data_IF_256614451668
#
_entry.id   IF_256614451668
#
_cell.length_a   1.000
_cell.length_b   1.000
_cell.length_c   1.000
_cell.angle_alpha   90.00
_cell.angle_beta   90.00
_cell.angle_gamma   90.00
#
_symmetry.space_group_name_H-M   'P 1'
#
loop_
_entity.id
_entity.type
_entity.pdbx_description
1 polymer ?
#
# COMPACT_ATOMS: atom_id res chain seq x y z
N UNK A 1 -0.77 -4.54 40.42
CA UNK A 1 -0.49 -5.50 39.44
C UNK A 1 -1.04 -5.40 37.99
N UNK A 2 -2.09 -5.30 37.70
CA UNK A 2 -3.15 -5.36 36.27
C UNK A 2 -2.95 -4.05 36.06
N UNK A 3 -2.78 -3.31 36.50
CA UNK A 3 -2.10 -1.85 36.01
C UNK A 3 -0.86 -1.52 35.49
N UNK A 4 -0.19 -2.13 36.19
CA UNK A 4 1.21 -2.05 35.79
C UNK A 4 1.51 -3.07 34.89
N UNK A 5 1.05 -4.65 34.78
CA UNK A 5 1.36 -5.00 33.26
C UNK A 5 0.66 -4.59 32.25
N UNK A 6 -0.93 -3.75 32.37
CA UNK A 6 -1.19 -2.76 31.18
C UNK A 6 -0.27 -1.80 30.62
N UNK A 7 -0.04 -1.24 31.85
CA UNK A 7 1.26 0.02 31.00
C UNK A 7 2.39 -0.70 30.38
N UNK A 8 2.95 -1.76 31.09
CA UNK A 8 3.56 -2.47 29.98
C UNK A 8 3.99 -2.78 28.75
N UNK A 9 2.86 -3.36 28.41
CA UNK A 9 2.12 -3.89 27.61
C UNK A 9 1.73 -2.82 26.69
N UNK A 10 1.49 -1.39 27.06
CA UNK A 10 1.09 -0.13 26.21
C UNK A 10 2.13 0.20 25.58
N UNK A 11 3.43 0.23 26.60
CA UNK A 11 5.09 0.79 26.58
C UNK A 11 5.44 -0.03 25.02
N UNK A 12 5.48 -1.71 25.38
CA UNK A 12 6.01 -2.66 24.80
C UNK A 12 5.31 -2.25 23.32
N UNK A 13 3.65 -1.97 23.36
CA UNK A 13 3.04 -1.97 22.26
C UNK A 13 3.30 -0.60 21.00
N UNK A 14 3.63 0.64 22.19
CA UNK A 14 4.24 1.97 21.53
C UNK A 14 5.29 1.71 20.95
N UNK A 15 6.08 1.15 21.18
CA UNK A 15 7.86 0.66 20.43
C UNK A 15 7.60 -0.14 19.63
N UNK A 16 6.62 -0.84 18.86
CA UNK A 16 6.48 -1.61 18.23
C UNK A 16 6.03 -0.71 17.01
N UNK A 17 5.19 0.16 16.86
CA UNK A 17 4.74 1.22 16.12
C UNK A 17 5.47 2.31 15.85
N UNK A 18 6.57 2.52 16.11
CA UNK A 18 7.62 3.40 15.78
C UNK A 18 8.90 2.13 14.65
N UNK A 19 8.68 1.26 14.71
CA UNK A 19 9.76 0.63 13.98
C UNK A 19 8.74 0.03 12.69
N UNK A 20 7.34 0.15 12.44
CA UNK A 20 6.66 -0.15 11.64
C UNK A 20 6.60 0.59 10.44
N UNK A 21 7.99 1.21 10.18
CA UNK A 21 8.03 1.89 8.77
C UNK A 21 8.37 0.67 7.95
N UNK A 22 7.09 0.16 7.25
CA UNK A 22 6.69 -0.96 6.06
C UNK A 22 7.53 -0.11 5.06
N UNK A 23 8.43 -0.69 4.55
CA UNK A 23 8.85 0.41 3.07
C UNK A 23 7.71 -0.18 1.68
N UNK A 24 7.65 0.71 1.00
CA UNK A 24 6.78 0.65 0.02
C UNK A 24 7.02 -0.25 -1.14
N UNK A 25 7.71 -1.10 -1.10
CA UNK A 25 8.83 -1.75 -1.85
C UNK A 25 8.33 -3.26 -2.31
N UNK A 26 6.68 -3.96 -2.19
CA UNK A 26 5.93 -5.24 -2.40
C UNK A 26 4.79 -4.47 -1.78
N UNK A 27 4.17 -4.54 -1.90
CA UNK A 27 2.37 -4.47 -1.25
C UNK A 27 2.05 -6.05 -1.13
N UNK A 28 2.56 -6.98 -1.19
CA UNK A 28 1.76 -8.53 -0.86
C UNK A 28 0.56 -8.97 -0.18
N UNK A 29 -0.18 -9.82 -0.79
CA UNK A 29 -1.09 -10.54 -0.02
C UNK A 29 -0.76 -10.40 1.42
N UNK A 30 0.74 -10.52 1.95
CA UNK A 30 0.93 -11.17 3.34
C UNK A 30 0.78 -10.04 4.01
N UNK A 31 2.09 -8.96 3.58
CA UNK A 31 2.12 -7.15 4.03
C UNK A 31 0.62 -6.22 3.85
N UNK A 32 0.03 -6.93 3.48
CA UNK A 32 -2.14 -6.33 3.06
C UNK A 32 -2.21 -7.25 4.38
N UNK A 33 -2.02 -8.28 4.47
CA UNK A 33 -2.57 -8.73 5.75
C UNK A 33 -2.11 -8.48 6.91
N UNK A 34 -1.00 -8.53 7.45
CA UNK A 34 -0.40 -7.59 8.25
C UNK A 34 -0.29 -6.22 8.98
N UNK A 35 -0.60 -5.56 7.96
CA UNK A 35 -1.08 -4.08 8.11
C UNK A 35 -2.31 -3.73 8.26
N UNK A 36 -3.19 -4.39 7.69
CA UNK A 36 -4.51 -4.15 7.48
C UNK A 36 -4.94 -5.21 9.18
N UNK A 37 -4.10 -6.26 9.47
CA UNK A 37 -4.48 -6.81 10.94
C UNK A 37 -4.26 -6.15 11.69
N UNK A 38 -3.42 -4.95 11.84
CA UNK A 38 -2.05 -4.30 12.94
C UNK A 38 -3.66 -3.04 12.78
N UNK A 39 -3.73 -2.34 11.60
CA UNK A 39 -4.35 -1.15 11.73
C UNK A 39 -5.89 -0.85 12.42
N UNK A 40 -6.51 -2.76 11.55
CA UNK A 40 -7.78 -3.09 12.23
C UNK A 40 -7.82 -3.09 13.77
N UNK A 41 -6.68 -3.76 13.95
CA UNK A 41 -7.05 -4.20 16.38
C UNK A 41 -6.58 -2.46 16.33
N UNK A 42 -5.95 -1.50 15.99
CA UNK A 42 -6.16 -0.06 16.66
C UNK A 42 -7.17 0.43 16.48
N UNK A 43 -8.06 0.52 15.31
CA UNK A 43 -9.24 0.72 15.05
C UNK A 43 -10.68 0.04 16.29
N UNK A 44 -10.20 -1.19 16.30
CA UNK A 44 -11.22 -2.23 16.95
C UNK A 44 -10.80 -1.74 19.01
N UNK A 45 -10.00 -1.42 18.92
CA UNK A 45 -9.69 -1.03 20.54
C UNK A 45 -10.01 0.25 21.01
N UNK A 46 -9.77 1.29 19.97
CA UNK A 46 -10.26 2.32 20.13
C UNK A 46 -11.77 2.71 20.23
N UNK A 47 -12.42 2.23 19.07
CA UNK A 47 -13.87 2.62 19.10
C UNK A 47 -14.07 1.07 20.30
N UNK A 48 -13.80 -0.38 20.93
CA UNK A 48 -14.35 -0.78 21.40
C UNK A 48 -14.01 -0.96 22.82
N UNK A 49 -12.68 -0.52 22.79
CA UNK A 49 -12.00 -0.46 24.63
C UNK A 49 -11.73 -2.16 25.30
N UNK A 50 -12.06 -3.02 24.23
CA UNK A 50 -12.29 -4.55 24.58
C UNK A 50 -11.58 -4.84 23.76
N UNK A 51 -10.95 -6.62 24.10
CA UNK A 51 -10.18 -7.55 23.22
C UNK A 51 -11.06 -7.88 22.01
N UNK A 52 -12.70 -8.15 22.44
CA UNK A 52 -13.32 -8.59 21.30
C UNK A 52 -13.49 -8.07 20.40
N UNK A 53 -13.51 -6.47 20.48
CA UNK A 53 -13.45 -5.31 19.50
C UNK A 53 -12.20 -4.76 18.62
N UNK A 54 -11.31 -5.71 19.23
CA UNK A 54 -9.99 -5.63 18.65
C UNK A 54 -9.33 -6.33 17.97
N UNK A 55 -10.34 -7.94 18.30
CA UNK A 55 -10.07 -9.34 17.65
C UNK A 55 -10.51 -8.64 16.10
N UNK A 56 -12.04 -8.47 16.38
CA UNK A 56 -12.76 -8.32 14.99
C UNK A 56 -12.51 -7.40 14.22
N UNK A 57 -11.92 -6.42 15.16
CA UNK A 57 -10.64 -5.61 14.15
C UNK A 57 -9.83 -6.08 13.64
N UNK A 58 -8.51 -6.72 14.37
CA UNK A 58 -8.49 -7.47 13.25
C UNK A 58 -8.48 -8.55 12.08
N UNK A 59 -9.43 -9.50 12.21
CA UNK A 59 -9.91 -10.38 11.61
C UNK A 59 -10.27 -9.29 9.92
N UNK A 60 -11.05 -8.60 10.46
CA UNK A 60 -11.75 -7.62 9.06
C UNK A 60 -10.44 -7.01 9.13
N UNK A 61 -9.40 -6.41 9.43
CA UNK A 61 -8.32 -5.55 9.00
C UNK A 61 -7.62 -6.33 8.01
N UNK A 62 -7.41 -7.65 8.47
CA UNK A 62 -6.49 -8.32 7.93
C UNK A 62 -7.10 -9.05 6.57
N UNK A 63 -8.57 -9.11 6.44
CA UNK A 63 -9.11 -10.02 5.02
C UNK A 63 -9.39 -8.63 3.94
N UNK A 64 -9.51 -7.28 4.71
CA UNK A 64 -9.22 -6.18 3.39
C UNK A 64 -8.10 -6.00 3.01
N UNK A 65 -7.51 -6.32 3.86
CA UNK A 65 -5.82 -6.02 3.51
C UNK A 65 -5.16 -7.13 2.50
N UNK A 66 -5.60 -8.19 2.56
CA UNK A 66 -5.13 -9.35 1.51
C UNK A 66 -5.56 -9.14 0.33
N UNK A 67 -7.09 -8.33 0.24
CA UNK A 67 -7.64 -8.50 -0.95
C UNK A 67 -6.68 -7.63 -1.76
N UNK A 68 -6.35 -6.24 -0.73
CA UNK A 68 -6.41 -4.86 -1.77
C UNK A 68 -4.70 -5.25 -2.28
N UNK A 69 -3.90 -5.72 -1.80
CA UNK A 69 -2.59 -6.49 -2.22
C UNK A 69 -2.36 -6.48 -3.69
N UNK A 70 -2.92 -6.91 -4.55
CA UNK A 70 -2.60 -7.68 -5.93
C UNK A 70 -3.13 -6.15 -6.57
N UNK A 71 -4.22 -5.30 -6.38
CA UNK A 71 -4.23 -4.20 -7.50
C UNK A 71 -3.52 -3.19 -6.88
N UNK A 72 -2.76 -3.47 -5.59
CA UNK A 72 -1.40 -1.91 -5.65
C UNK A 72 -0.38 -2.54 -5.65
N UNK A 73 0.12 -4.02 -6.35
CA UNK A 73 1.61 -4.29 -6.91
C UNK A 73 1.14 -4.09 -8.70
N UNK A 74 -0.11 -4.18 -9.25
CA UNK A 74 -0.16 -4.18 -10.19
C UNK A 74 0.06 -2.68 -10.74
N UNK A 75 -0.72 -1.44 -9.84
CA UNK A 75 -0.09 0.04 -10.19
C UNK A 75 1.24 -0.06 -9.88
N UNK A 76 2.05 -0.41 -9.08
CA UNK A 76 3.34 0.18 -8.86
C UNK A 76 4.30 -0.38 -10.53
N UNK A 77 4.14 -1.83 -10.69
CA UNK A 77 4.36 -2.52 -12.02
C UNK A 77 4.40 -2.01 -13.13
N UNK A 78 2.70 -1.23 -13.59
CA UNK A 78 2.63 -0.04 -14.77
C UNK A 78 2.87 0.72 -14.84
N UNK A 79 3.70 1.56 -13.16
CA UNK A 79 4.25 2.91 -13.36
C UNK A 79 5.75 2.32 -13.71
N UNK A 80 6.48 1.65 -13.15
CA UNK A 80 7.77 1.42 -13.37
C UNK A 80 8.17 0.92 -14.59
N UNK A 81 7.25 0.36 -15.05
CA UNK A 81 7.27 -0.17 -16.75
C UNK A 81 7.17 0.67 -18.06
N UNK A 82 5.98 1.50 -17.43
CA UNK A 82 6.08 2.94 -18.28
C UNK A 82 7.01 3.88 -17.99
N UNK A 83 8.19 4.04 -17.19
CA UNK A 83 8.98 4.88 -17.06
C UNK A 83 10.03 4.21 -17.26
N UNK A 84 10.51 3.10 -17.53
CA UNK A 84 11.85 2.60 -17.77
C UNK A 84 11.44 2.19 -19.53
N UNK A 85 10.37 1.82 -19.68
CA UNK A 85 10.65 1.71 -21.48
C UNK A 85 9.81 3.13 -22.13
N UNK A 86 9.56 4.44 -21.86
CA UNK A 86 8.81 5.36 -21.62
C UNK A 86 7.97 5.51 -22.77
N UNK A 87 6.72 4.02 -22.76
CA UNK A 87 5.67 3.92 -23.35
C UNK A 87 4.65 3.49 -22.03
N UNK A 88 3.18 3.90 -23.05
CA UNK A 88 1.95 4.46 -22.04
C UNK A 88 1.66 2.56 -21.76
N UNK A 89 1.61 2.36 -20.60
CA UNK A 89 1.22 0.37 -20.58
C UNK A 89 -0.38 0.43 -19.81
N UNK A 90 -1.04 -0.15 -20.20
CA UNK A 90 -2.21 -0.15 -19.56
C UNK A 90 -2.33 -2.30 -19.54
N UNK A 91 -3.54 -2.15 -18.31
CA UNK A 91 -3.98 -3.13 -17.18
C UNK A 91 -5.29 -3.37 -17.71
N UNK A 92 -6.11 -4.18 -18.13
CA UNK A 92 -7.92 -4.27 -18.01
C UNK A 92 -7.88 -5.25 -17.05
N UNK A 93 -8.84 -5.45 -16.37
CA UNK A 93 -9.87 -6.21 -15.51
C UNK A 93 -11.04 -6.54 -16.15
N UNK A 94 -10.91 -7.99 -16.06
CA UNK A 94 -12.33 -8.56 -16.39
C UNK A 94 -14.09 -7.87 -16.17
N UNK A 95 -13.94 -6.89 -15.28
CA UNK A 95 -14.85 -6.70 -14.79
C UNK A 95 -14.99 -4.97 -15.81
N UNK A 96 -13.99 -4.70 -16.33
CA UNK A 96 -14.23 -3.35 -17.16
C UNK A 96 -13.41 -1.95 -16.44
N UNK A 97 -13.19 -2.23 -15.44
CA UNK A 97 -11.61 -1.65 -15.05
C UNK A 97 -10.52 -1.52 -15.81
N UNK A 98 -9.52 -0.40 -15.84
CA UNK A 98 -8.53 -0.45 -16.73
C UNK A 98 -7.92 0.68 -15.61
N UNK A 99 -6.31 0.59 -15.87
CA UNK A 99 -5.40 1.15 -14.86
C UNK A 99 -4.28 1.37 -16.39
N UNK A 100 -3.88 2.47 -16.37
CA UNK A 100 -3.55 3.35 -17.76
C UNK A 100 -2.08 3.80 -16.42
N UNK A 101 -0.88 3.56 -17.13
CA UNK A 101 0.84 4.33 -16.70
C UNK A 101 0.90 5.02 -17.95
N UNK A 102 0.87 6.29 -17.84
CA UNK A 102 1.41 7.70 -19.41
C UNK A 102 2.62 8.02 -18.70
N UNK A 103 3.72 7.62 -19.65
CA UNK A 103 5.04 8.49 -19.37
C UNK A 103 4.90 9.85 -19.73
N UNK A 104 5.45 10.62 -18.40
CA UNK A 104 5.67 12.32 -19.02
C UNK A 104 6.79 12.55 -18.95
N UNK A 105 6.99 14.04 -18.80
CA UNK A 105 8.74 14.89 -18.85
C UNK A 105 10.05 13.70 -18.01
N UNK A 106 11.06 13.26 -19.01
CA UNK A 106 12.00 13.27 -18.31
C UNK A 106 12.98 14.40 -17.66
N UNK A 107 13.26 14.47 -16.70
CA UNK A 107 14.38 15.24 -15.94
C UNK A 107 15.78 14.51 -15.66
N UNK A 108 16.33 14.84 -17.03
CA UNK A 108 17.79 14.73 -16.75
C UNK A 108 18.73 15.28 -15.71
N UNK A 109 18.29 15.88 -14.78
CA UNK A 109 19.12 15.99 -13.88
C UNK A 109 18.99 15.58 -12.82
N UNK A 110 17.77 14.63 -12.42
CA UNK A 110 17.79 14.26 -11.55
C UNK A 110 17.37 12.85 -11.32
N UNK A 111 17.55 12.47 -13.08
CA UNK A 111 17.31 11.15 -13.68
C UNK A 111 15.47 10.29 -13.33
N UNK A 112 14.89 11.31 -13.60
CA UNK A 112 13.77 10.88 -12.84
C UNK A 112 12.75 11.51 -14.18
N UNK A 113 11.42 10.50 -14.21
CA UNK A 113 10.25 10.21 -15.17
C UNK A 113 9.20 10.25 -14.20
N UNK A 114 7.90 11.74 -14.60
CA UNK A 114 6.99 11.50 -13.66
C UNK A 114 6.16 10.60 -14.80
N UNK A 115 4.99 9.74 -13.92
CA UNK A 115 4.28 9.01 -14.78
C UNK A 115 2.58 9.35 -14.31
N UNK A 116 1.85 9.52 -14.93
CA UNK A 116 0.61 9.50 -14.58
C UNK A 116 -0.24 8.55 -14.57
N UNK A 117 -0.97 7.85 -13.07
CA UNK A 117 -2.13 6.25 -13.50
C UNK A 117 -3.26 6.81 -13.54
N UNK A 118 -3.97 6.43 -14.03
CA UNK A 118 -5.31 6.78 -14.24
C UNK A 118 -6.13 5.14 -14.01
N UNK A 119 -7.14 5.73 -13.06
CA UNK A 119 -7.89 4.41 -12.90
C UNK A 119 -9.09 4.86 -13.76
N UNK A 120 -9.65 3.91 -14.02
CA UNK A 120 -11.20 3.85 -15.06
C UNK A 120 -11.50 2.70 -14.31
N UNK A 121 -12.87 2.84 -14.35
CA UNK A 121 -13.95 1.90 -14.38
C UNK A 121 -15.52 2.27 -15.12
N UNK A 122 -15.88 1.58 -15.63
CA UNK A 122 -16.78 1.36 -16.85
C UNK A 122 -16.72 2.98 -17.40
N UNK A 123 -15.76 3.40 -18.19
CA UNK A 123 -15.14 4.49 -18.95
C UNK A 123 -15.57 5.32 -17.95
N UNK A 124 -15.51 5.38 -16.89
CA UNK A 124 -15.31 6.51 -15.73
C UNK A 124 -13.86 7.14 -15.16
N UNK A 125 -13.01 7.61 -15.24
CA UNK A 125 -12.09 8.12 -14.32
C UNK A 125 -12.47 8.03 -12.66
N UNK A 126 -11.84 7.06 -12.13
CA UNK A 126 -12.58 7.47 -10.70
C UNK A 126 -11.27 7.69 -10.09
N UNK A 127 -9.83 7.51 -10.54
CA UNK A 127 -8.62 8.13 -9.68
C UNK A 127 -7.46 8.74 -10.89
N UNK A 128 -6.90 9.49 -11.07
CA UNK A 128 -5.42 10.05 -11.17
C UNK A 128 -4.33 10.28 -10.44
N UNK A 129 -3.46 9.58 -10.32
CA UNK A 129 -2.31 9.93 -9.57
C UNK A 129 -0.80 10.31 -10.11
N UNK A 130 -0.26 11.16 -10.10
CA UNK A 130 1.00 11.44 -10.35
C UNK A 130 2.01 11.40 -9.50
N UNK A 131 3.17 10.26 -9.98
CA UNK A 131 4.19 9.65 -9.18
C UNK A 131 4.87 10.19 -10.08
N UNK A 132 6.33 10.22 -9.74
CA UNK A 132 7.73 10.60 -9.49
C UNK A 132 8.77 9.54 -9.76
N UNK A 133 9.47 8.71 -11.10
CA UNK A 133 10.48 7.35 -10.83
C UNK A 133 11.16 8.11 -11.26
N UNK A 134 12.47 7.91 -10.43
CA UNK A 134 13.95 8.21 -10.58
C UNK A 134 14.86 6.77 -11.33
N UNK A 135 15.47 6.99 -11.93
CA UNK A 135 16.71 5.65 -12.40
C UNK A 135 17.94 5.57 -11.30
N UNK A 136 17.96 4.30 -10.46
CA UNK A 136 19.00 4.70 -9.14
C UNK A 136 18.35 4.65 -8.35
N UNK A 137 16.56 5.02 -7.83
CA UNK A 137 16.19 4.65 -6.73
C UNK A 137 15.75 2.93 -6.23
N UNK A 138 17.22 2.64 -5.79
CA UNK A 138 17.28 1.33 -5.24
C UNK A 138 15.92 0.72 -4.43
N UNK A 139 15.05 0.63 -5.19
CA UNK A 139 13.78 -0.67 -4.21
C UNK A 139 14.22 -2.03 -4.36
N UNK A 140 14.88 -1.77 -2.73
CA UNK A 140 15.93 -2.97 -2.20
C UNK A 140 15.48 -4.46 -3.00
N UNK A 141 16.13 -4.89 -3.97
CA UNK A 141 15.66 -6.16 -4.42
C UNK A 141 16.24 -7.50 -3.35
N UNK A 142 15.49 -7.25 -2.44
CA UNK A 142 15.56 -8.62 -1.37
C UNK A 142 15.05 -9.51 -1.74
N UNK A 143 15.70 -10.78 -2.37
CA UNK A 143 14.94 -11.83 -2.80
C UNK A 143 14.27 -12.79 -1.58
#
# INVERSE_FOLDING_TARGET
MKKIFMMSVAVSFASVIYSCAVPEDRYNTQKGAVLGAGLGALAGQALGHNTRSTLLGTGLGMLIGTITGNAIDQSHQAGREAAATSKRVVYYDNRGAALEAIPGRYDQQRRCRTITKRVWESGRLMRETVEEICEGDRYNKEY
#
